data_IF_437689810053
#
_entry.id   IF_437689810053
#
_cell.length_a   1.000
_cell.length_b   1.000
_cell.length_c   1.000
_cell.angle_alpha   90.00
_cell.angle_beta   90.00
_cell.angle_gamma   90.00
#
_symmetry.space_group_name_H-M   'P 1'
#
loop_
_entity.id
_entity.type
_entity.pdbx_description
1 polymer ?
#
# COMPACT_ATOMS: atom_id res chain seq x y z
N UNK A 1 -16.43 15.62 -3.13
CA UNK A 1 -16.07 14.83 -4.22
C UNK A 1 -14.39 14.16 -4.35
N UNK A 2 -13.83 15.27 -4.29
CA UNK A 2 -12.22 15.19 -4.20
C UNK A 2 -11.78 14.06 -3.04
N UNK A 3 -11.92 14.46 -1.64
CA UNK A 3 -11.22 14.22 -0.38
C UNK A 3 -11.58 11.94 -0.48
N UNK A 4 -12.55 11.55 -1.01
CA UNK A 4 -12.66 10.16 -1.26
C UNK A 4 -12.20 9.56 -2.26
N UNK A 5 -11.47 9.73 -3.44
CA UNK A 5 -11.01 9.50 -4.57
C UNK A 5 -9.36 9.63 -3.70
N UNK A 6 -8.43 9.82 -3.05
CA UNK A 6 -8.02 10.22 -2.95
C UNK A 6 -7.90 9.13 -1.51
N UNK A 7 -8.57 9.14 -0.50
CA UNK A 7 -8.43 8.38 0.26
C UNK A 7 -8.88 7.04 -0.11
N UNK A 8 -9.75 6.67 -1.53
CA UNK A 8 -9.73 5.13 -2.10
C UNK A 8 -8.53 4.82 -2.84
N UNK A 9 -7.59 5.75 -3.19
CA UNK A 9 -6.05 5.52 -3.58
C UNK A 9 -5.33 5.23 -2.90
N UNK A 10 -4.94 5.80 -1.79
CA UNK A 10 -4.00 5.48 -0.56
C UNK A 10 -5.15 4.14 -0.04
N UNK A 11 -6.18 3.57 -0.26
CA UNK A 11 -6.61 2.28 0.54
C UNK A 11 -6.28 1.45 -0.57
N UNK A 12 -6.01 1.16 -1.62
CA UNK A 12 -5.88 0.47 -2.93
C UNK A 12 -4.63 0.33 -3.05
N UNK A 13 -3.48 1.38 -2.93
CA UNK A 13 -2.24 1.21 -2.64
C UNK A 13 -1.88 0.84 -1.62
N UNK A 14 -2.28 0.85 -0.18
CA UNK A 14 -1.92 0.28 1.28
C UNK A 14 -2.15 -1.01 0.68
N UNK A 15 -3.29 -2.17 0.43
CA UNK A 15 -4.27 -2.93 -0.10
C UNK A 15 -2.85 -3.58 -0.95
N UNK A 16 -2.33 -3.35 -1.89
CA UNK A 16 -1.72 -3.43 -3.02
C UNK A 16 -0.03 -3.91 -2.30
N UNK A 17 0.03 -3.06 -1.43
CA UNK A 17 1.51 -3.07 -0.91
C UNK A 17 1.38 -3.98 0.07
N UNK A 18 0.22 -4.67 0.57
CA UNK A 18 0.07 -5.91 1.81
C UNK A 18 0.40 -7.03 0.85
N UNK A 19 -0.49 -7.23 -0.27
CA UNK A 19 -0.17 -8.01 -1.61
C UNK A 19 1.26 -8.57 -1.91
N UNK A 20 2.02 -7.78 -2.41
CA UNK A 20 3.52 -7.68 -2.85
C UNK A 20 3.79 -7.89 -1.49
N UNK A 21 4.12 -7.53 -0.30
CA UNK A 21 4.84 -8.21 0.46
C UNK A 21 4.58 -9.62 0.85
N UNK A 22 3.24 -9.76 1.46
CA UNK A 22 3.18 -10.98 1.45
C UNK A 22 3.33 -12.04 0.10
N UNK A 23 3.40 -11.92 -1.35
CA UNK A 23 4.46 -12.42 -2.18
C UNK A 23 6.10 -12.33 -2.03
N UNK A 24 6.49 -11.17 -1.83
CA UNK A 24 8.24 -11.21 -1.21
C UNK A 24 8.33 -12.31 -0.49
N UNK A 25 7.47 -12.58 0.87
CA UNK A 25 8.27 -13.40 1.79
C UNK A 25 7.42 -14.91 1.15
N UNK A 26 7.05 -15.48 -0.10
CA UNK A 26 6.89 -17.02 -0.14
C UNK A 26 5.59 -16.99 0.18
N UNK A 27 5.05 -16.34 0.45
CA UNK A 27 3.26 -16.99 1.50
C UNK A 27 2.45 -17.42 0.57
N UNK A 28 2.73 -16.89 -0.54
CA UNK A 28 1.22 -17.29 -1.75
C UNK A 28 2.40 -18.64 -2.65
N UNK A 29 1.09 -19.98 -2.74
CA UNK A 29 1.87 -20.87 -2.94
C UNK A 29 1.39 -21.09 -4.74
N UNK A 30 2.24 -20.55 -5.65
CA UNK A 30 2.13 -20.39 -7.07
C UNK A 30 4.15 -20.07 -7.20
N UNK A 31 3.76 -20.03 -8.63
CA UNK A 31 5.65 -19.80 -9.32
C UNK A 31 5.27 -18.43 -10.13
N UNK A 32 5.06 -17.24 -9.36
CA UNK A 32 4.94 -16.03 -9.79
C UNK A 32 6.19 -15.66 -9.85
N UNK A 33 6.47 -15.10 -10.78
CA UNK A 33 7.88 -14.28 -10.72
C UNK A 33 8.15 -13.07 -9.74
N UNK A 34 7.26 -12.84 -8.42
CA UNK A 34 7.35 -12.52 -7.77
C UNK A 34 7.58 -12.73 -6.29
N UNK A 35 7.17 -14.16 -6.29
CA UNK A 35 7.37 -14.81 -5.17
C UNK A 35 8.43 -15.43 -4.72
N UNK A 36 8.70 -15.32 -3.03
CA UNK A 36 10.07 -15.55 -2.59
C UNK A 36 11.11 -14.41 -2.57
N UNK A 37 11.18 -13.13 -3.43
CA UNK A 37 12.28 -12.02 -3.50
C UNK A 37 12.26 -10.91 -2.40
N UNK A 38 12.77 -10.75 -1.76
CA UNK A 38 12.80 -9.87 -0.67
C UNK A 38 12.48 -8.73 -1.09
N UNK A 39 13.01 -8.05 -2.49
CA UNK A 39 12.62 -6.96 -3.26
C UNK A 39 11.44 -6.44 -3.21
N UNK A 40 10.50 -7.72 -3.48
CA UNK A 40 8.59 -7.16 -3.68
C UNK A 40 8.26 -7.12 -2.00
N UNK A 41 8.91 -7.28 -0.77
CA UNK A 41 8.81 -7.16 0.28
C UNK A 41 8.80 -6.14 0.70
N UNK A 42 10.50 -5.26 0.15
CA UNK A 42 10.58 -3.79 0.16
C UNK A 42 9.82 -2.96 -0.04
N UNK A 43 9.23 -3.05 -1.53
CA UNK A 43 8.33 -2.61 -2.42
C UNK A 43 7.14 -2.42 -1.67
N UNK A 44 6.73 -3.49 -1.37
CA UNK A 44 5.39 -3.40 -0.71
C UNK A 44 5.42 -3.00 0.78
N UNK A 45 6.45 -2.82 1.34
CA UNK A 45 6.33 -1.50 2.77
C UNK A 45 6.43 -0.37 2.29
N UNK A 46 6.90 -0.04 1.17
CA UNK A 46 6.83 1.27 0.82
C UNK A 46 5.85 1.97 0.41
N UNK A 47 4.98 0.46 -0.48
CA UNK A 47 4.00 1.12 -1.24
C UNK A 47 2.63 1.02 0.01
N UNK A 48 2.60 0.41 1.32
CA UNK A 48 2.19 0.93 2.29
C UNK A 48 1.95 1.80 3.24
N UNK A 49 3.41 2.48 3.40
CA UNK A 49 3.73 3.67 4.01
C UNK A 49 3.25 4.65 3.22
N UNK A 50 3.60 4.60 2.05
CA UNK A 50 2.92 5.64 0.99
C UNK A 50 1.63 5.61 0.90
N UNK A 51 0.76 4.83 0.94
CA UNK A 51 -0.97 4.55 1.30
C UNK A 51 -1.12 5.28 2.23
N UNK A 52 -0.81 4.81 3.28
CA UNK A 52 -1.17 5.47 5.12
C UNK A 52 -1.12 7.03 4.89
N UNK A 53 0.43 7.65 4.37
CA UNK A 53 0.73 8.60 4.35
C UNK A 53 -0.33 9.92 3.57
N UNK A 54 -1.01 9.01 2.47
CA UNK A 54 -1.89 9.27 1.45
C UNK A 54 -2.80 9.66 2.47
N UNK A 55 -3.44 8.97 3.01
CA UNK A 55 -4.86 8.75 4.02
C UNK A 55 -4.66 9.67 5.03
N UNK A 56 -3.76 9.33 5.65
CA UNK A 56 -3.09 10.67 7.01
C UNK A 56 -3.05 11.74 6.77
N UNK A 57 -2.12 12.03 5.56
CA UNK A 57 -2.19 13.51 5.30
C UNK A 57 -3.10 14.51 4.20
N UNK A 58 -4.32 13.62 4.30
CA UNK A 58 -5.52 14.11 3.85
C UNK A 58 -6.26 14.69 4.95
N UNK A 59 -6.21 13.89 6.34
CA UNK A 59 -6.97 14.11 7.52
C UNK A 59 -6.33 14.96 8.14
N UNK A 60 -4.84 15.60 7.79
CA UNK A 60 -4.70 16.99 8.44
C UNK A 60 -4.61 18.30 7.76
N UNK A 61 -5.01 18.05 6.70
CA UNK A 61 -6.00 19.07 5.57
C UNK A 61 -6.85 19.28 6.27
N UNK A 62 -7.69 18.25 6.40
CA UNK A 62 -9.11 18.84 6.81
C UNK A 62 -9.44 19.21 8.46
N UNK A 63 -7.99 19.70 9.30
CA UNK A 63 -8.12 20.49 10.24
C UNK A 63 -9.32 21.79 10.34
N UNK A 64 -9.99 21.71 11.30
CA UNK A 64 -11.06 22.74 11.69
C UNK A 64 -10.35 24.27 12.00
N UNK A 65 -9.99 24.93 10.97
CA UNK A 65 -9.86 26.33 11.63
C UNK A 65 -11.04 26.95 11.58
#
# INVERSE_FOLDING_TARGET
MRFTVRAMLGLVLAAAGAVWSLQGLGLFPGQSFMNGRLEWTIIGAIAIVAGLGMVTGERRRDGPG
#
